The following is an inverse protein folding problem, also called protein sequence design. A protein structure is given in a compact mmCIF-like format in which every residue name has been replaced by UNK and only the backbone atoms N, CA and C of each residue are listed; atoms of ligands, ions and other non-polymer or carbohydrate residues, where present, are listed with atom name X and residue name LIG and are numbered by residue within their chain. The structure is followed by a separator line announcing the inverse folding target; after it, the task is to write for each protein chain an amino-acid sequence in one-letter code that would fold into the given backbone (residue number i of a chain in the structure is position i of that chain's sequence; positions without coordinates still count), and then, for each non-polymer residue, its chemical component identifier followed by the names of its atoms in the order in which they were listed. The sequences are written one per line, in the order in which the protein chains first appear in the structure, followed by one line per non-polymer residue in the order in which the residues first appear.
data_IF_109985570983
#
_entry.id   IF_109985570983
#
_cell.length_a   1.000
_cell.length_b   1.000
_cell.length_c   1.000
_cell.angle_alpha   90.00
_cell.angle_beta   90.00
_cell.angle_gamma   90.00
#
_symmetry.space_group_name_H-M   'P 1'
#
loop_
_entity.id
_entity.type
_entity.pdbx_description
1 polymer ?
#
# COMPACT_ATOMS: atom_id res chain seq x y z
N UNK A 1 4.63 3.92 10.05
CA UNK A 1 4.15 4.43 8.85
C UNK A 1 2.86 4.14 8.93
N UNK A 2 1.94 5.22 8.94
CA UNK A 2 0.55 4.98 8.89
C UNK A 2 -0.08 4.80 7.43
N UNK A 3 -0.40 3.82 6.76
CA UNK A 3 -1.16 4.42 5.60
C UNK A 3 -3.00 4.64 5.37
N UNK A 4 -3.39 5.40 4.92
CA UNK A 4 -4.36 5.50 4.49
C UNK A 4 -5.05 4.77 3.40
N UNK A 5 -6.54 4.06 3.17
CA UNK A 5 -7.50 3.88 2.32
C UNK A 5 -7.49 4.97 1.09
N UNK A 6 -7.41 4.59 -0.09
CA UNK A 6 -7.83 5.29 -0.93
C UNK A 6 -8.95 5.81 -1.02
N UNK A 7 -9.37 6.87 -2.13
CA UNK A 7 -10.72 7.32 -2.00
C UNK A 7 -12.03 6.17 -1.98
N UNK A 8 -12.40 5.22 -2.91
CA UNK A 8 -12.67 3.77 -2.54
C UNK A 8 -12.82 3.09 -1.48
N UNK A 9 -11.60 3.54 0.01
CA UNK A 9 -11.77 2.06 1.12
C UNK A 9 -11.11 1.63 0.46
N UNK A 10 -10.28 1.47 -0.31
CA UNK A 10 -9.00 0.46 -0.57
C UNK A 10 -7.48 0.51 -0.03
N UNK A 11 -7.30 -0.70 0.11
CA UNK A 11 -5.40 -0.73 -0.31
C UNK A 11 -4.93 -1.52 -1.01
N UNK A 12 -4.25 -1.01 -1.82
CA UNK A 12 -3.20 -1.82 -2.60
C UNK A 12 -2.12 -1.96 -1.84
N UNK A 13 -1.36 -3.49 -2.31
CA UNK A 13 -0.42 -3.88 -1.55
C UNK A 13 0.11 -4.53 -3.03
N UNK A 14 0.99 -4.17 -3.33
CA UNK A 14 1.99 -4.79 -4.82
C UNK A 14 3.33 -5.27 -3.74
N UNK A 15 3.67 -6.55 -4.32
CA UNK A 15 4.78 -7.47 -3.62
C UNK A 15 5.74 -8.12 -4.74
N UNK A 16 7.08 -7.10 -5.14
CA UNK A 16 7.49 -7.66 -6.25
C UNK A 16 8.64 -8.34 -5.29
N UNK A 17 8.94 -9.51 -6.29
CA UNK A 17 10.12 -10.60 -5.88
C UNK A 17 10.98 -10.43 -7.12
N UNK A 18 12.25 -10.42 -6.24
CA UNK A 18 13.13 -10.61 -7.10
C UNK A 18 14.06 -11.28 -7.81
N UNK A 19 13.70 -12.26 -8.10
CA UNK A 19 13.52 -13.61 -8.99
C UNK A 19 12.78 -14.19 -9.71
N UNK A 20 12.76 -14.15 -10.94
CA UNK A 20 11.94 -14.34 -12.36
C UNK A 20 11.36 -15.42 -12.42
N UNK A 21 12.12 -16.91 -12.06
CA UNK A 21 11.83 -18.50 -12.91
C UNK A 21 11.16 -19.22 -10.81
N UNK A 22 10.12 -18.46 -10.49
CA UNK A 22 9.58 -18.99 -9.44
C UNK A 22 8.25 -18.90 -9.84
N UNK A 23 7.63 -20.40 -8.93
CA UNK A 23 6.09 -20.49 -8.99
C UNK A 23 5.71 -19.35 -8.18
N UNK A 24 4.41 -18.50 -8.62
CA UNK A 24 3.90 -17.61 -7.88
C UNK A 24 3.49 -17.27 -6.33
N UNK A 25 3.94 -16.78 -5.83
CA UNK A 25 3.84 -17.25 -4.31
C UNK A 25 1.79 -17.01 -3.53
N UNK A 26 1.86 -18.02 -3.06
CA UNK A 26 0.49 -18.22 -2.59
C UNK A 26 -0.36 -17.24 -1.40
N UNK A 27 -0.66 -16.17 -1.36
CA UNK A 27 -1.81 -15.27 -0.72
C UNK A 27 -2.89 -15.68 -0.06
N UNK A 28 -2.66 -15.22 1.77
CA UNK A 28 -3.54 -16.32 2.50
C UNK A 28 -4.00 -14.79 3.04
N UNK A 29 -5.41 -14.29 3.38
CA UNK A 29 -5.87 -13.34 4.16
C UNK A 29 -6.44 -14.39 5.40
N UNK A 30 -6.42 -13.34 6.79
CA UNK A 30 -6.90 -13.53 8.54
C UNK A 30 -7.25 -12.77 8.58
N UNK A 31 -8.25 -13.07 9.44
CA UNK A 31 -9.96 -12.10 10.56
C UNK A 31 -9.53 -12.37 11.38
N UNK A 32 -9.27 -11.20 12.32
CA UNK A 32 -10.15 -11.18 13.71
C UNK A 32 -10.54 -10.39 14.15
N UNK A 33 -10.80 -10.06 15.29
CA UNK A 33 -12.19 -8.94 16.12
C UNK A 33 -11.48 -7.94 15.57
N UNK A 34 -10.01 -7.35 15.96
CA UNK A 34 -9.95 -5.78 15.29
C UNK A 34 -8.25 -5.23 14.26
N UNK A 35 -8.43 -7.20 14.55
CA UNK A 35 -6.91 -6.99 13.42
C UNK A 35 -7.02 -8.01 11.80
N UNK A 36 -6.84 -7.66 10.98
CA UNK A 36 -6.33 -8.35 10.15
C UNK A 36 -4.85 -8.62 9.07
N UNK A 37 -4.84 -9.67 8.39
CA UNK A 37 -3.47 -9.63 7.67
C UNK A 37 -4.06 -10.62 6.73
N UNK A 38 -2.31 -10.16 5.49
CA UNK A 38 -2.06 -11.32 4.43
C UNK A 38 -0.63 -12.14 5.15
N UNK A 39 -0.71 -13.22 4.82
CA UNK A 39 0.20 -14.40 4.42
C UNK A 39 0.94 -14.29 3.37
N UNK A 40 1.80 -14.48 3.05
CA UNK A 40 2.70 -14.75 1.72
C UNK A 40 3.29 -16.14 2.00
N UNK A 41 3.18 -17.45 1.17
CA UNK A 41 3.70 -18.54 1.32
C UNK A 41 4.41 -18.52 0.00
N UNK A 42 5.68 -19.34 0.08
CA UNK A 42 6.23 -20.44 -0.95
C UNK A 42 7.48 -18.99 -1.07
N UNK A 43 7.50 -18.13 -0.19
CA UNK A 43 9.05 -17.65 -0.34
C UNK A 43 10.45 -18.13 0.78
N UNK A 44 11.37 -18.23 -0.03
CA UNK A 44 12.45 -18.80 0.83
C UNK A 44 12.96 -18.61 1.62
N UNK A 45 13.77 -19.17 3.21
CA UNK A 45 14.13 -18.05 4.05
C UNK A 45 14.85 -17.02 3.70
N UNK A 46 14.76 -15.69 4.13
CA UNK A 46 15.68 -14.48 3.84
C UNK A 46 15.62 -14.12 2.50
N UNK A 47 14.27 -14.45 1.47
CA UNK A 47 14.17 -13.69 0.34
C UNK A 47 13.80 -12.58 0.35
N UNK A 48 14.74 -12.01 -0.39
CA UNK A 48 14.08 -10.25 -0.24
C UNK A 48 12.65 -10.14 -1.50
N UNK A 49 12.32 -9.40 -0.48
CA UNK A 49 10.84 -8.38 -1.01
C UNK A 49 10.69 -7.22 -0.98
N UNK A 50 10.07 -6.53 -2.23
CA UNK A 50 10.06 -5.25 -2.15
C UNK A 50 7.96 -5.09 -1.76
N UNK A 51 7.67 -4.30 -1.16
CA UNK A 51 6.21 -3.73 -0.77
C UNK A 51 6.05 -2.51 -0.90
N UNK A 52 5.62 -2.35 -2.01
CA UNK A 52 4.55 -1.13 -2.51
C UNK A 52 3.34 -0.94 -2.06
N UNK A 53 2.94 0.51 -1.74
CA UNK A 53 1.85 0.83 -1.35
C UNK A 53 1.56 2.57 -2.66
N UNK A 54 0.43 1.95 -3.50
CA UNK A 54 -0.40 2.73 -3.73
C UNK A 54 -0.87 3.65 -2.81
N UNK A 55 -1.03 4.57 -2.72
CA UNK A 55 -2.34 5.76 -2.15
C UNK A 55 -2.41 6.95 -3.54
N UNK A 56 -3.64 6.43 -3.63
CA UNK A 56 -4.65 7.25 -4.79
C UNK A 56 -4.23 9.02 -4.83
N UNK A 57 -3.55 9.41 -5.62
CA UNK A 57 -3.01 10.21 -5.57
C UNK A 57 -4.20 11.75 -5.59
N UNK A 58 -4.94 11.86 -4.51
CA UNK A 58 -5.75 12.56 -4.76
C UNK A 58 -4.90 14.48 -4.99
N UNK A 59 -4.91 14.95 -6.10
CA UNK A 59 -4.30 15.93 -5.99
C UNK A 59 -4.69 16.70 -5.00
N UNK A 60 -3.94 17.37 -3.94
CA UNK A 60 -4.20 18.27 -3.09
C UNK A 60 -3.74 19.83 -4.45
N UNK A 61 -4.85 20.12 -4.54
CA UNK A 61 -5.38 21.51 -5.26
C UNK A 61 -4.98 22.70 -3.90
N UNK A 62 -3.84 22.72 -3.68
CA UNK A 62 -3.87 23.83 -2.56
C UNK A 62 -4.05 24.93 -2.75
N UNK A 63 -5.01 25.45 -2.42
CA UNK A 63 -5.37 26.61 -3.25
C UNK A 63 -5.82 27.50 -1.92
N UNK A 64 -4.65 27.83 -1.24
CA UNK A 64 -4.27 28.70 -0.16
C UNK A 64 -3.86 30.22 -0.74
N UNK A 65 -4.25 30.53 -2.07
CA UNK A 65 -4.19 31.85 -2.30
C UNK A 65 -5.32 32.70 -2.48
N UNK A 66 -6.17 32.89 -1.53
CA UNK A 66 -6.82 33.79 -1.30
C UNK A 66 -7.11 34.31 -0.03
N UNK A 67 -6.18 35.58 -0.01
CA UNK A 67 -6.83 36.90 0.83
C UNK A 67 -5.58 37.25 1.69
N UNK A 68 -5.01 39.08 0.85
CA UNK A 68 -4.92 40.23 1.78
C UNK A 68 -4.66 41.41 0.54
N UNK A 69 -5.92 41.57 0.44
CA UNK A 69 -5.94 43.30 -0.25
C UNK A 69 -5.60 43.77 1.30
N UNK A 70 -5.30 45.09 1.13
CA UNK A 70 -4.53 46.45 1.72
C UNK A 70 -3.08 45.69 2.59
N UNK A 71 -2.61 47.38 2.60
CA UNK A 71 -2.55 48.79 2.25
C UNK A 71 -2.10 49.30 1.19
#
# INVERSE_FOLDING_TARGET
MTVRADATGTLELVCERSATDRPEPDVRAFFGKDEFGLLVDGLEPNERVRLLFEVGSGEQSDSSERRSLKD
#
